data_IF_717319827051
#
_entry.id   IF_717319827051
#
_cell.length_a   1.000
_cell.length_b   1.000
_cell.length_c   1.000
_cell.angle_alpha   90.00
_cell.angle_beta   90.00
_cell.angle_gamma   90.00
#
_symmetry.space_group_name_H-M   'P 1'
#
loop_
_entity.id
_entity.type
_entity.pdbx_description
1 polymer ?
#
# COMPACT_ATOMS: atom_id res chain seq x y z
N UNK A 1 9.04 -20.47 2.29
CA UNK A 1 7.49 -20.55 2.42
C UNK A 1 7.53 -21.76 1.73
N UNK A 2 6.93 -22.90 2.15
CA UNK A 2 6.81 -24.01 1.87
C UNK A 2 5.56 -24.01 0.70
N UNK A 3 4.95 -25.02 -0.12
CA UNK A 3 4.46 -25.15 -1.22
C UNK A 3 2.68 -24.92 -0.97
N UNK A 4 2.39 -25.47 0.34
CA UNK A 4 0.85 -25.56 1.07
C UNK A 4 1.12 -23.72 1.96
N UNK A 5 2.03 -23.22 2.13
CA UNK A 5 2.63 -21.94 2.94
C UNK A 5 1.84 -21.09 1.41
N UNK A 6 2.20 -21.14 0.67
CA UNK A 6 2.02 -20.30 -0.43
C UNK A 6 0.71 -20.71 -1.17
N UNK A 7 -0.06 -21.68 -1.20
CA UNK A 7 -1.62 -22.03 -1.30
C UNK A 7 -2.51 -21.05 -0.46
N UNK A 8 -2.00 -20.88 0.94
CA UNK A 8 -2.91 -20.58 2.00
C UNK A 8 -2.91 -19.23 1.51
N UNK A 9 -1.72 -18.77 1.42
CA UNK A 9 -1.66 -17.07 1.36
C UNK A 9 -2.40 -16.71 0.05
N UNK A 10 -2.50 -17.21 -1.11
CA UNK A 10 -2.99 -17.10 -2.27
C UNK A 10 -4.84 -17.24 -1.85
N UNK A 11 -5.37 -18.07 -1.15
CA UNK A 11 -6.55 -18.28 -1.22
C UNK A 11 -6.90 -17.53 -0.32
N UNK A 12 -6.14 -16.96 0.68
CA UNK A 12 -6.36 -15.87 1.52
C UNK A 12 -6.51 -14.38 0.96
N UNK A 13 -5.56 -14.00 -0.10
CA UNK A 13 -5.24 -12.75 -0.95
C UNK A 13 -6.51 -13.07 -1.84
N UNK A 14 -7.24 -13.69 -1.96
CA UNK A 14 -8.39 -13.56 -3.12
C UNK A 14 -9.63 -13.93 -2.34
N UNK A 15 -9.50 -14.02 -0.98
CA UNK A 15 -10.68 -13.98 -0.18
C UNK A 15 -10.32 -13.78 1.15
N UNK A 16 -9.89 -12.94 1.94
CA UNK A 16 -9.46 -12.95 3.07
C UNK A 16 -10.73 -13.34 4.62
N UNK A 17 -12.19 -13.18 3.83
CA UNK A 17 -13.13 -13.68 4.84
C UNK A 17 -13.52 -15.16 4.87
N UNK A 18 -12.86 -16.01 4.22
CA UNK A 18 -13.00 -17.61 4.06
C UNK A 18 -12.98 -17.87 5.62
N UNK A 19 -13.69 -18.98 6.31
CA UNK A 19 -13.19 -19.67 7.12
C UNK A 19 -12.41 -20.25 7.06
N UNK A 20 -11.86 -20.70 8.38
CA UNK A 20 -10.89 -22.34 8.25
C UNK A 20 -10.96 -23.08 7.55
N UNK A 21 -12.13 -23.67 7.97
CA UNK A 21 -12.45 -25.09 7.78
C UNK A 21 -12.99 -24.49 6.26
N UNK A 22 -13.51 -23.90 5.65
CA UNK A 22 -13.56 -23.62 3.80
C UNK A 22 -12.29 -23.57 3.26
N UNK A 23 -11.27 -22.72 3.89
CA UNK A 23 -9.87 -22.72 3.25
C UNK A 23 -9.28 -24.06 3.74
N UNK A 24 -9.92 -24.86 4.72
CA UNK A 24 -9.04 -26.31 4.93
C UNK A 24 -9.48 -27.81 4.18
N UNK A 25 -10.75 -27.01 3.59
CA UNK A 25 -11.37 -27.84 2.51
C UNK A 25 -10.86 -27.46 1.35
N UNK A 26 -10.75 -26.29 0.65
CA UNK A 26 -10.49 -25.79 -0.45
C UNK A 26 -8.76 -26.40 -1.04
N UNK A 27 -7.97 -26.71 0.06
CA UNK A 27 -6.45 -27.15 0.55
C UNK A 27 -6.33 -28.59 0.62
N UNK A 28 -7.62 -29.34 0.87
CA UNK A 28 -7.76 -30.50 1.05
C UNK A 28 -6.93 -31.38 2.15
N UNK A 29 -6.42 -30.52 3.39
CA UNK A 29 -5.84 -30.44 4.54
C UNK A 29 -7.02 -30.48 6.12
N UNK A 30 -6.58 -31.23 7.51
CA UNK A 30 -7.24 -31.10 8.62
C UNK A 30 -7.67 -29.71 9.11
N UNK A 31 -9.10 -28.95 9.64
CA UNK A 31 -9.02 -27.38 9.78
C UNK A 31 -8.06 -27.11 10.76
N UNK A 32 -7.13 -28.21 11.85
CA UNK A 32 -6.64 -28.04 12.71
C UNK A 32 -5.06 -27.49 12.19
N UNK A 33 -4.74 -28.57 10.91
CA UNK A 33 -3.24 -28.24 10.32
C UNK A 33 -3.58 -26.66 9.57
N UNK A 34 -4.65 -26.36 9.26
CA UNK A 34 -5.11 -25.08 8.35
C UNK A 34 -4.64 -23.81 9.03
N UNK A 35 -5.03 -23.95 10.57
CA UNK A 35 -5.17 -22.54 11.52
C UNK A 35 -3.81 -23.06 12.15
N UNK A 36 -3.19 -23.73 12.18
CA UNK A 36 -1.64 -23.68 12.92
C UNK A 36 -0.44 -23.10 11.49
N UNK A 37 -0.74 -23.35 10.59
CA UNK A 37 -0.23 -23.14 9.91
C UNK A 37 -0.63 -21.21 9.42
N UNK A 38 -1.51 -21.02 9.46
CA UNK A 38 -2.18 -19.94 9.05
C UNK A 38 -1.85 -18.69 10.46
N UNK A 39 -1.94 -19.30 11.81
CA UNK A 39 -1.02 -18.93 12.92
C UNK A 39 0.56 -18.34 12.82
N UNK A 40 0.65 -19.44 11.89
CA UNK A 40 2.72 -19.30 11.81
C UNK A 40 2.59 -18.44 10.84
N UNK A 41 2.20 -18.03 9.45
CA UNK A 41 2.36 -16.97 8.26
C UNK A 41 2.22 -15.58 9.24
N UNK A 42 0.98 -15.45 10.03
CA UNK A 42 1.02 -14.11 10.63
C UNK A 42 1.85 -13.88 11.56
N UNK A 43 2.28 -14.84 12.67
CA UNK A 43 3.78 -14.47 13.30
C UNK A 43 5.07 -14.34 12.85
N UNK A 44 5.14 -15.01 11.69
CA UNK A 44 5.98 -14.73 10.49
C UNK A 44 6.17 -13.22 10.02
N UNK A 45 4.96 -12.15 10.39
CA UNK A 45 4.43 -11.19 8.97
C UNK A 45 4.45 -11.36 8.00
N UNK A 46 4.06 -12.76 7.32
CA UNK A 46 4.15 -13.04 6.19
C UNK A 46 2.77 -12.88 5.38
N UNK A 47 1.54 -12.58 6.10
CA UNK A 47 0.27 -12.37 6.62
C UNK A 47 0.25 -11.27 7.51
N UNK A 48 0.10 -9.92 7.05
CA UNK A 48 0.20 -8.86 8.15
C UNK A 48 -1.41 -8.22 8.40
N UNK A 49 -2.01 -8.79 7.75
CA UNK A 49 -3.61 -8.56 8.41
C UNK A 49 -4.86 -8.41 7.25
N UNK A 50 -5.61 -7.84 7.57
CA UNK A 50 -6.98 -8.44 6.57
C UNK A 50 -7.54 -6.78 6.38
N UNK A 51 -7.87 -6.58 5.44
CA UNK A 51 -8.25 -4.84 4.87
C UNK A 51 -9.38 -5.21 3.98
N UNK A 52 -10.34 -4.27 4.41
CA UNK A 52 -11.48 -4.30 3.53
C UNK A 52 -11.27 -3.15 1.49
N UNK A 53 -11.17 -3.60 0.86
CA UNK A 53 -11.19 -2.95 -0.18
C UNK A 53 -12.51 -2.31 -0.23
N UNK A 54 -12.24 -0.43 -0.46
CA UNK A 54 -13.04 0.34 0.13
C UNK A 54 -13.40 1.36 -1.53
N UNK A 55 -14.34 1.56 -2.09
CA UNK A 55 -14.72 2.68 -3.26
C UNK A 55 -14.30 3.85 -2.71
N UNK A 56 -13.39 4.72 -3.38
CA UNK A 56 -13.00 5.79 -3.08
C UNK A 56 -14.03 6.72 -3.69
N UNK A 57 -14.99 6.56 -4.70
CA UNK A 57 -16.27 7.15 -4.67
C UNK A 57 -16.80 7.32 -3.77
N UNK A 58 -17.38 6.18 -2.82
CA UNK A 58 -18.21 5.96 -1.93
C UNK A 58 -17.75 6.53 -0.50
N UNK A 59 -16.09 6.71 -0.78
CA UNK A 59 -15.88 7.93 0.39
C UNK A 59 -15.57 9.10 -0.32
N UNK A 60 -16.57 9.87 -1.30
CA UNK A 60 -16.05 11.14 -1.80
C UNK A 60 -14.61 11.41 -2.17
N UNK A 61 -14.02 10.71 -3.04
CA UNK A 61 -12.50 10.86 -3.40
C UNK A 61 -12.87 10.29 -4.65
N UNK A 62 -13.34 11.17 -5.75
CA UNK A 62 -13.16 11.18 -7.59
C UNK A 62 -12.00 11.12 -7.78
N UNK A 63 -11.22 12.25 -7.17
CA UNK A 63 -10.01 12.49 -7.89
C UNK A 63 -8.62 11.28 -7.42
N UNK A 64 -7.74 11.04 -8.11
CA UNK A 64 -6.61 10.42 -7.81
C UNK A 64 -5.17 11.20 -8.32
N UNK A 65 -3.77 11.40 -7.89
CA UNK A 65 -2.73 11.81 -8.48
C UNK A 65 -1.95 11.13 -7.64
N UNK A 66 -0.77 11.04 -8.29
CA UNK A 66 1.14 11.11 -7.57
C UNK A 66 1.53 12.22 -7.60
N UNK A 67 2.02 12.66 -6.52
CA UNK A 67 2.91 13.62 -6.10
C UNK A 67 3.91 13.09 -6.09
N UNK A 68 4.62 13.48 -6.87
CA UNK A 68 6.31 13.20 -7.12
C UNK A 68 6.74 14.69 -6.24
N UNK A 69 7.85 14.48 -5.44
CA UNK A 69 8.14 15.53 -4.70
C UNK A 69 9.85 15.40 -4.28
N UNK A 70 10.48 16.43 -4.27
CA UNK A 70 11.68 16.60 -3.63
C UNK A 70 12.44 17.24 -2.97
N UNK A 71 12.61 16.62 -1.36
CA UNK A 71 12.85 17.14 -0.24
C UNK A 71 14.51 17.65 0.43
N UNK A 72 14.77 18.43 0.92
CA UNK A 72 15.94 19.65 0.73
C UNK A 72 15.84 20.17 2.42
N UNK A 73 16.88 20.11 2.70
CA UNK A 73 18.12 18.76 2.97
C UNK A 73 18.04 17.57 2.73
N UNK A 74 18.15 17.06 2.49
CA UNK A 74 17.98 15.03 2.55
C UNK A 74 18.83 14.91 3.37
N UNK A 75 18.29 15.08 4.88
CA UNK A 75 18.92 14.31 6.19
C UNK A 75 17.92 13.63 6.59
N UNK A 76 18.41 12.79 7.41
CA UNK A 76 17.39 11.70 8.24
C UNK A 76 16.26 12.06 9.39
N UNK A 77 16.38 13.31 9.70
CA UNK A 77 15.36 13.88 10.26
C UNK A 77 14.23 14.72 9.80
N UNK A 78 14.88 15.19 8.68
CA UNK A 78 13.63 15.58 7.51
C UNK A 78 12.90 14.77 6.61
N UNK A 79 13.62 13.98 6.12
CA UNK A 79 13.01 12.72 5.81
C UNK A 79 12.15 12.03 6.91
N UNK A 80 12.07 11.78 7.89
CA UNK A 80 10.84 11.14 8.97
C UNK A 80 10.24 11.90 9.06
N UNK A 81 10.41 13.67 9.31
CA UNK A 81 9.07 14.02 9.47
C UNK A 81 8.55 14.24 8.13
N UNK A 82 8.89 14.93 7.08
CA UNK A 82 7.90 14.41 5.82
C UNK A 82 7.66 13.65 5.68
N UNK A 83 7.74 12.20 6.42
CA UNK A 83 7.07 10.79 6.08
C UNK A 83 5.86 11.28 6.79
N UNK A 84 6.16 11.21 8.02
CA UNK A 84 5.67 10.87 9.49
C UNK A 84 4.02 12.26 9.16
N UNK A 85 4.63 13.16 8.26
CA UNK A 85 3.71 14.82 8.64
C UNK A 85 2.55 14.63 7.77
N UNK A 86 3.03 13.82 6.32
CA UNK A 86 2.03 13.71 5.00
C UNK A 86 1.20 12.21 5.37
N UNK A 87 1.71 10.94 5.69
CA UNK A 87 0.80 10.26 6.14
C UNK A 87 0.02 10.44 6.95
N UNK A 88 -0.43 11.81 7.78
CA UNK A 88 -1.13 12.16 8.89
C UNK A 88 -2.33 12.65 7.92
N UNK A 89 -1.99 13.37 6.79
CA UNK A 89 -3.07 14.32 5.99
C UNK A 89 -4.59 12.99 5.21
N UNK A 90 -5.34 13.45 5.10
CA UNK A 90 -6.66 12.86 5.27
C UNK A 90 -6.93 12.71 3.48
N UNK A 91 -5.96 13.39 2.67
CA UNK A 91 -6.33 13.25 1.51
C UNK A 91 -5.13 12.17 1.22
N UNK A 92 -4.27 11.43 1.66
CA UNK A 92 -3.14 10.61 1.21
C UNK A 92 -3.16 9.29 1.97
N UNK A 93 -3.40 8.69 0.55
CA UNK A 93 -3.12 7.13 0.06
C UNK A 93 -2.10 6.42 0.92
N UNK A 94 -0.92 6.74 0.29
CA UNK A 94 0.10 6.30 0.98
C UNK A 94 1.51 7.26 0.22
N UNK A 95 2.62 7.00 0.50
CA UNK A 95 3.81 7.45 0.88
C UNK A 95 4.61 6.61 0.03
N UNK A 96 5.63 6.70 -0.74
CA UNK A 96 6.78 6.05 -1.34
C UNK A 96 8.29 6.51 -0.93
N UNK A 97 8.93 6.11 -0.27
CA UNK A 97 10.10 6.64 -0.82
C UNK A 97 11.36 6.22 -1.56
N UNK A 98 11.76 6.76 -2.57
CA UNK A 98 12.42 6.90 -3.41
C UNK A 98 13.64 6.59 -3.76
N UNK A 99 14.50 6.04 -4.82
CA UNK A 99 15.78 6.60 -5.10
C UNK A 99 15.57 6.80 -6.68
N UNK A 100 16.01 7.97 -7.01
CA UNK A 100 16.12 8.69 -8.04
C UNK A 100 16.63 9.95 -8.27
N UNK A 101 15.25 10.32 -9.25
CA UNK A 101 15.32 12.11 -9.37
C UNK A 101 14.24 12.71 -8.34
N UNK A 102 13.36 11.97 -7.92
CA UNK A 102 12.51 11.90 -6.92
C UNK A 102 12.77 11.72 -5.48
N UNK A 103 12.50 11.99 -4.61
CA UNK A 103 12.45 11.68 -3.04
C UNK A 103 11.69 11.08 -2.48
N UNK A 104 10.30 11.37 -2.94
CA UNK A 104 8.97 10.94 -2.60
C UNK A 104 8.00 11.01 -3.56
N UNK A 105 7.18 9.80 -3.35
CA UNK A 105 5.97 9.74 -4.24
C UNK A 105 4.68 9.82 -3.01
N UNK A 106 4.13 9.89 -3.63
CA UNK A 106 2.35 10.54 -2.66
C UNK A 106 1.39 10.66 -3.03
N UNK A 107 0.77 9.36 -2.92
CA UNK A 107 -0.50 8.91 -4.02
C UNK A 107 -1.52 9.79 -3.14
N UNK A 108 -2.44 10.37 -3.64
CA UNK A 108 -3.53 11.84 -2.31
C UNK A 108 -4.23 11.13 -3.55
N UNK A 109 -5.51 11.81 -2.83
CA UNK A 109 -7.00 11.13 -3.30
C UNK A 109 -8.04 12.72 -2.96
N UNK A 110 -9.13 13.08 -3.60
CA UNK A 110 -9.42 14.33 -3.24
C UNK A 110 -11.24 14.02 -3.60
N UNK A 111 -11.89 15.16 -3.42
CA UNK A 111 -13.39 15.39 -4.35
C UNK A 111 -13.85 15.26 -5.57
N UNK A 112 -12.68 16.69 -6.00
CA UNK A 112 -13.02 17.35 -7.17
C UNK A 112 -11.51 17.88 -7.61
N UNK A 113 -11.26 18.44 -8.60
CA UNK A 113 -10.08 19.11 -9.05
C UNK A 113 -9.53 20.19 -8.12
N UNK A 114 -10.58 21.24 -8.02
CA UNK A 114 -10.12 22.35 -7.04
C UNK A 114 -9.83 21.77 -5.63
N UNK A 115 -10.43 20.92 -5.03
CA UNK A 115 -9.62 20.27 -3.76
C UNK A 115 -8.25 19.55 -3.70
N UNK A 116 -8.23 18.73 -5.20
CA UNK A 116 -6.78 18.90 -5.11
C UNK A 116 -6.06 19.73 -5.50
N UNK A 117 -6.26 21.01 -5.85
CA UNK A 117 -5.55 22.00 -6.31
C UNK A 117 -5.00 22.92 -4.64
N UNK A 118 -6.07 23.12 -3.89
CA UNK A 118 -6.13 23.67 -2.49
C UNK A 118 -5.10 22.78 -1.56
N UNK A 119 -5.47 21.84 -1.68
CA UNK A 119 -4.46 20.82 -1.21
C UNK A 119 -2.86 20.90 -1.66
N UNK A 120 -2.66 20.90 -2.87
CA UNK A 120 -1.60 20.91 -2.90
C UNK A 120 -0.65 22.35 -2.88
N UNK A 121 -1.65 23.29 -2.92
CA UNK A 121 -1.31 24.60 -2.71
C UNK A 121 -1.13 24.76 -1.25
N UNK A 122 -2.08 24.71 0.11
CA UNK A 122 -1.84 24.62 1.48
C UNK A 122 -0.72 23.34 2.06
N UNK A 123 -0.14 22.03 1.55
CA UNK A 123 0.39 20.89 1.67
C UNK A 123 1.42 21.18 1.33
N UNK A 124 1.43 21.29 0.18
CA UNK A 124 3.00 21.39 -0.55
C UNK A 124 3.70 22.42 -0.86
N UNK A 125 3.30 23.51 -1.53
CA UNK A 125 3.84 24.61 -1.26
C UNK A 125 4.33 25.41 -0.58
N UNK A 126 3.70 25.35 0.57
CA UNK A 126 3.87 26.11 1.91
C UNK A 126 4.91 25.30 2.38
N UNK A 127 5.63 24.28 2.18
CA UNK A 127 6.83 23.37 2.96
C UNK A 127 8.28 24.06 1.95
N UNK A 128 8.75 24.21 3.39
CA UNK A 128 9.71 24.57 3.15
C UNK A 128 10.81 23.89 2.90
N UNK A 129 10.86 22.64 3.52
CA UNK A 129 11.64 21.44 2.64
C UNK A 129 11.44 21.03 1.14
N UNK A 130 10.46 21.21 0.47
CA UNK A 130 10.41 21.01 -0.67
C UNK A 130 10.79 21.85 -1.77
N UNK A 131 11.55 21.18 -2.59
CA UNK A 131 12.36 22.25 -3.66
C UNK A 131 11.07 22.44 -4.83
N UNK A 132 10.55 21.19 -5.03
CA UNK A 132 9.72 20.79 -6.53
C UNK A 132 9.00 19.79 -6.09
N UNK A 133 7.60 20.24 -6.60
CA UNK A 133 6.89 18.67 -7.15
C UNK A 133 6.01 19.04 -8.42
N UNK A 134 5.77 17.89 -8.86
CA UNK A 134 5.04 17.39 -9.99
C UNK A 134 3.71 16.80 -9.37
N UNK A 135 2.61 17.10 -9.91
CA UNK A 135 1.24 16.03 -10.06
C UNK A 135 1.10 15.01 -11.46
N UNK A 136 0.83 14.36 -11.53
CA UNK A 136 -0.09 13.29 -12.41
C UNK A 136 -1.62 12.45 -11.71
N UNK A 137 -2.36 13.14 -12.37
CA UNK A 137 -3.51 12.61 -12.23
C UNK A 137 -3.84 11.11 -13.08
N UNK A 138 -4.09 10.75 -11.79
CA UNK A 138 -4.74 8.95 -12.39
C UNK A 138 -5.67 8.78 -12.77
N UNK A 139 -6.07 7.78 -14.09
CA UNK A 139 -7.27 7.81 -14.90
C UNK A 139 -7.70 6.88 -14.44
N UNK A 140 -7.02 5.51 -14.27
CA UNK A 140 -7.41 4.37 -13.70
C UNK A 140 -5.90 3.73 -12.69
N UNK A 141 -6.43 2.86 -12.06
CA UNK A 141 -5.83 1.95 -11.18
C UNK A 141 -6.11 0.52 -11.36
N UNK A 142 -5.20 -0.30 -11.45
CA UNK A 142 -5.37 -1.59 -11.40
C UNK A 142 -4.50 -2.25 -10.96
N UNK A 143 -4.91 -3.31 -9.89
CA UNK A 143 -3.89 -4.24 -9.42
C UNK A 143 -4.39 -5.47 -9.31
N UNK A 144 -3.41 -6.54 -9.29
CA UNK A 144 -3.52 -7.22 -9.00
C UNK A 144 -3.60 -7.60 -7.54
N UNK A 145 -5.25 -8.54 -7.22
CA UNK A 145 -5.41 -8.69 -5.96
C UNK A 145 -4.35 -10.49 -5.39
N UNK A 146 -4.30 -11.16 -6.22
CA UNK A 146 -3.18 -12.36 -5.71
C UNK A 146 -1.98 -12.43 -6.31
N UNK A 147 -0.84 -12.07 -5.49
CA UNK A 147 0.44 -11.97 -5.71
C UNK A 147 1.42 -13.30 -5.09
N UNK A 148 1.75 -14.58 -6.17
CA UNK A 148 2.55 -15.22 -5.58
C UNK A 148 4.10 -15.29 -5.52
N UNK A 149 4.41 -15.85 -4.72
CA UNK A 149 5.73 -15.91 -4.65
C UNK A 149 6.55 -15.80 -5.74
N UNK A 150 7.60 -14.91 -6.00
CA UNK A 150 8.49 -14.92 -7.33
C UNK A 150 10.09 -16.16 -6.79
N UNK A 151 10.27 -16.82 -7.64
CA UNK A 151 11.11 -17.95 -7.36
C UNK A 151 12.71 -16.99 -6.54
N UNK A 152 13.49 -17.55 -5.76
CA UNK A 152 14.39 -17.61 -5.07
C UNK A 152 15.27 -17.00 -6.13
N UNK A 153 16.62 -16.32 -5.75
CA UNK A 153 17.49 -16.46 -6.84
C UNK A 153 18.18 -17.73 -6.60
N UNK A 154 18.57 -18.84 -7.28
CA UNK A 154 19.88 -19.87 -7.12
C UNK A 154 20.57 -18.68 -7.08
N UNK A 155 21.43 -19.50 -5.78
CA UNK A 155 22.75 -18.82 -5.27
C UNK A 155 23.61 -19.30 -6.48
N UNK A 156 24.12 -17.98 -7.12
CA UNK A 156 25.15 -18.41 -8.70
C UNK A 156 26.26 -18.28 -7.89
#
# INVERSE_FOLDING_TARGET
MDELDSAIVRHLQADGRQSNRALAEKLGIAPSTCLERTRLLHKRGIIRGYRAEVSLRALNRSVQAMVFTQVRPLRRDVVTAFEQSVTQLPEVVSVYTMAGSDDFLVHVTAQDIDHLHAFLLDQFTNRREIVSFRTSIIYQHLTNPVLDALPGREDA
#
